data_IF_290859759518
#
_entry.id   IF_290859759518
#
_cell.length_a   1.000
_cell.length_b   1.000
_cell.length_c   1.000
_cell.angle_alpha   90.00
_cell.angle_beta   90.00
_cell.angle_gamma   90.00
#
_symmetry.space_group_name_H-M   'P 1'
#
loop_
_entity.id
_entity.type
_entity.pdbx_description
1 polymer ?
#
# COMPACT_ATOMS: atom_id res chain seq x y z
N UNK A 1 28.98 -5.42 1.97
CA UNK A 1 28.08 -5.72 2.82
C UNK A 1 26.66 -5.03 2.12
N UNK A 2 25.70 -5.57 1.88
CA UNK A 2 24.29 -5.16 1.29
C UNK A 2 23.13 -4.74 2.29
N UNK A 3 22.51 -4.22 2.06
CA UNK A 3 21.88 -3.53 3.29
C UNK A 3 20.29 -3.55 2.63
N UNK A 4 19.47 -4.06 3.10
CA UNK A 4 18.25 -4.01 3.15
C UNK A 4 17.67 -2.78 3.51
N UNK A 5 16.40 -2.04 2.49
CA UNK A 5 16.09 -0.58 3.12
C UNK A 5 14.43 -0.90 3.43
N UNK A 6 13.73 -0.19 4.89
CA UNK A 6 12.35 -0.59 4.84
C UNK A 6 11.90 1.10 4.87
N UNK A 7 12.19 1.92 5.39
CA UNK A 7 12.01 3.15 4.78
C UNK A 7 12.34 4.42 4.61
N UNK A 8 12.45 5.49 4.47
CA UNK A 8 13.30 6.91 4.55
C UNK A 8 12.45 7.85 5.40
N UNK A 9 12.78 8.28 6.25
CA UNK A 9 11.97 9.64 7.26
C UNK A 9 13.01 11.07 7.34
N UNK A 10 12.76 11.99 8.01
CA UNK A 10 13.57 13.09 8.32
C UNK A 10 14.24 12.85 9.41
N UNK A 11 15.49 13.27 9.03
CA UNK A 11 16.87 13.38 10.13
C UNK A 11 16.46 13.68 11.65
N UNK A 12 16.09 14.92 10.98
CA UNK A 12 15.62 15.80 12.46
C UNK A 12 14.53 14.91 13.29
N UNK A 13 14.05 14.09 13.09
CA UNK A 13 13.44 13.15 14.02
C UNK A 13 14.50 11.89 14.65
N UNK A 14 15.32 12.37 14.42
CA UNK A 14 16.13 10.98 15.30
C UNK A 14 17.71 11.77 15.19
N UNK A 15 17.36 12.34 16.82
CA UNK A 15 18.38 12.76 17.53
C UNK A 15 20.09 12.24 17.51
N UNK A 16 20.32 11.26 17.44
CA UNK A 16 20.78 10.14 17.36
C UNK A 16 22.34 10.38 16.19
N UNK A 17 20.70 10.81 15.31
CA UNK A 17 21.97 10.80 13.70
C UNK A 17 22.43 12.75 13.55
N UNK A 18 22.00 13.47 15.19
CA UNK A 18 22.98 14.83 14.66
C UNK A 18 24.48 15.24 14.72
N UNK A 19 24.71 14.21 15.08
CA UNK A 19 26.30 13.88 15.08
C UNK A 19 27.12 13.16 14.12
N UNK A 20 26.69 12.50 13.76
CA UNK A 20 26.91 11.06 12.76
C UNK A 20 26.65 11.35 11.22
N UNK A 21 28.06 11.06 10.78
CA UNK A 21 28.19 10.82 9.45
C UNK A 21 27.87 9.19 9.03
N UNK A 22 28.22 8.19 10.00
CA UNK A 22 27.82 6.99 9.61
C UNK A 22 26.61 6.12 9.95
N UNK A 23 26.02 4.87 9.54
CA UNK A 23 25.13 4.24 10.55
C UNK A 23 25.27 3.98 11.96
N UNK A 24 23.87 4.62 12.61
CA UNK A 24 24.30 4.15 14.16
C UNK A 24 22.64 3.32 14.42
N UNK A 25 23.19 2.46 15.07
CA UNK A 25 22.03 0.83 15.59
C UNK A 25 21.19 1.77 16.10
N UNK A 26 19.61 1.47 16.01
CA UNK A 26 18.85 1.34 17.25
C UNK A 26 18.64 0.74 17.76
N UNK A 27 18.24 0.93 19.33
CA UNK A 27 18.21 -0.47 20.38
C UNK A 27 17.13 -0.79 20.27
N UNK A 28 15.88 -0.19 20.05
CA UNK A 28 14.53 -0.99 20.46
C UNK A 28 13.70 -1.60 19.07
N UNK A 29 14.67 -1.72 17.91
CA UNK A 29 13.71 -2.39 16.67
C UNK A 29 14.64 -3.77 16.26
N UNK A 30 14.76 -4.27 16.11
CA UNK A 30 15.17 -5.46 15.50
C UNK A 30 14.36 -5.35 14.04
N UNK A 31 15.02 -6.15 12.89
CA UNK A 31 14.74 -6.18 11.58
C UNK A 31 14.37 -7.34 10.93
N UNK A 32 14.48 -8.01 10.01
CA UNK A 32 13.99 -8.92 9.07
C UNK A 32 15.54 -9.89 9.52
N UNK A 33 14.57 -11.04 10.25
CA UNK A 33 15.47 -12.47 10.86
C UNK A 33 16.28 -11.79 12.67
N UNK A 34 15.65 -11.31 12.60
CA UNK A 34 16.01 -10.48 14.13
C UNK A 34 17.32 -9.65 13.56
N UNK A 35 17.80 -9.24 12.59
CA UNK A 35 19.03 -8.28 12.19
C UNK A 35 18.95 -7.28 12.74
N UNK A 36 20.28 -6.20 13.36
CA UNK A 36 20.19 -5.20 13.60
C UNK A 36 19.63 -3.82 12.80
N UNK A 37 19.16 -3.03 13.01
CA UNK A 37 18.87 -2.15 12.49
C UNK A 37 19.17 -0.95 12.55
N UNK A 38 19.50 0.11 11.13
CA UNK A 38 20.83 1.68 11.58
C UNK A 38 20.13 2.36 11.08
N UNK A 39 20.16 3.53 11.39
CA UNK A 39 19.39 5.00 10.91
C UNK A 39 20.96 5.17 10.09
N UNK A 40 21.00 5.17 8.71
CA UNK A 40 21.69 5.94 7.61
C UNK A 40 21.49 6.96 7.50
N UNK A 41 22.08 7.72 7.53
CA UNK A 41 22.41 9.58 7.37
C UNK A 41 22.61 9.87 6.39
N UNK A 42 21.77 10.35 5.55
CA UNK A 42 21.58 10.96 4.29
C UNK A 42 21.30 12.24 3.60
N UNK A 43 22.21 13.30 3.94
CA UNK A 43 21.69 14.77 4.06
C UNK A 43 20.62 15.03 5.07
N UNK A 44 19.79 15.51 4.72
CA UNK A 44 18.35 15.79 5.64
C UNK A 44 17.39 14.63 5.70
N UNK A 45 17.68 13.28 5.51
CA UNK A 45 17.21 12.15 5.41
C UNK A 45 17.43 11.35 6.04
N UNK A 46 17.13 10.11 6.89
CA UNK A 46 17.47 8.92 7.62
C UNK A 46 16.82 8.09 6.32
N UNK A 47 18.05 7.00 6.44
CA UNK A 47 17.28 5.71 5.76
C UNK A 47 17.55 4.87 7.07
N UNK A 48 16.28 4.23 7.21
CA UNK A 48 16.03 2.66 8.14
C UNK A 48 16.77 1.51 7.18
N UNK A 49 17.86 0.93 7.85
CA UNK A 49 18.46 -0.48 7.01
C UNK A 49 18.44 -1.26 7.98
N UNK A 50 18.92 -2.78 7.64
CA UNK A 50 19.51 -3.32 8.39
C UNK A 50 20.90 -4.08 7.27
N UNK A 51 21.30 -4.81 8.16
CA UNK A 51 22.35 -6.03 7.64
C UNK A 51 21.52 -6.97 6.34
N UNK A 52 22.01 -7.43 5.33
CA UNK A 52 21.38 -8.44 4.61
C UNK A 52 22.13 -9.30 3.92
N UNK A 53 22.00 -10.66 4.27
CA UNK A 53 22.69 -11.59 3.59
C UNK A 53 22.10 -12.29 2.53
N UNK A 54 22.80 -11.84 1.13
CA UNK A 54 21.85 -12.32 0.03
C UNK A 54 21.30 -14.15 0.10
N UNK A 55 21.71 -15.03 0.90
CA UNK A 55 21.35 -16.13 0.81
C UNK A 55 20.11 -16.14 2.26
N UNK A 56 19.94 -15.25 2.60
CA UNK A 56 18.27 -15.13 3.06
C UNK A 56 17.13 -15.04 2.22
N UNK A 57 16.13 -16.24 2.58
CA UNK A 57 14.91 -15.96 2.04
C UNK A 57 14.11 -14.56 2.12
N UNK A 58 14.02 -13.75 1.41
CA UNK A 58 12.55 -12.84 1.60
C UNK A 58 11.41 -13.40 1.59
N UNK A 59 11.30 -14.10 2.65
CA UNK A 59 9.91 -15.20 2.49
C UNK A 59 8.60 -14.39 3.41
N UNK A 60 7.69 -14.95 3.85
CA UNK A 60 6.27 -14.22 3.99
C UNK A 60 6.32 -13.69 5.77
N UNK A 61 7.15 -13.91 6.10
CA UNK A 61 8.33 -13.38 7.82
C UNK A 61 8.23 -12.67 7.28
N UNK A 62 9.32 -12.56 6.77
CA UNK A 62 10.39 -11.27 6.35
C UNK A 62 9.66 -10.26 6.01
N UNK A 63 8.16 -10.56 5.44
CA UNK A 63 7.33 -9.00 4.87
C UNK A 63 6.44 -8.54 6.24
N UNK A 64 6.45 -9.58 6.88
CA UNK A 64 5.99 -9.10 8.24
C UNK A 64 6.60 -7.91 8.69
N UNK A 65 8.06 -9.08 9.18
CA UNK A 65 9.06 -8.07 9.97
C UNK A 65 9.36 -6.57 9.32
N UNK A 66 8.86 -7.04 7.75
CA UNK A 66 9.49 -5.04 7.36
C UNK A 66 7.94 -4.23 7.73
N UNK A 67 6.98 -5.10 7.55
CA UNK A 67 5.99 -4.18 7.43
C UNK A 67 5.89 -3.43 8.77
N UNK A 68 6.07 -4.21 9.87
CA UNK A 68 6.43 -3.78 11.23
C UNK A 68 7.61 -3.09 11.66
N UNK A 69 8.29 -3.08 11.22
CA UNK A 69 9.87 -1.69 11.09
C UNK A 69 9.55 -0.60 10.54
N UNK A 70 8.84 -0.63 9.51
CA UNK A 70 8.10 0.36 9.02
C UNK A 70 7.07 1.35 9.55
N UNK A 71 5.98 0.37 10.38
CA UNK A 71 5.08 0.91 11.06
C UNK A 71 5.25 1.48 12.82
N UNK A 72 6.35 0.89 13.26
CA UNK A 72 7.25 1.17 14.10
C UNK A 72 7.75 2.41 13.81
N UNK A 73 8.46 2.73 13.12
CA UNK A 73 8.85 4.10 12.41
C UNK A 73 7.96 5.28 12.41
N UNK A 74 6.93 4.78 11.63
CA UNK A 74 5.70 5.95 11.34
C UNK A 74 5.46 5.96 12.69
N UNK A 75 5.19 5.51 13.62
CA UNK A 75 4.68 6.21 15.09
C UNK A 75 5.91 6.97 15.62
N UNK A 76 6.89 7.43 15.46
CA UNK A 76 8.10 7.86 15.80
C UNK A 76 7.63 9.58 14.80
N UNK A 77 7.55 9.08 13.15
CA UNK A 77 7.87 10.20 12.33
C UNK A 77 7.31 9.61 11.03
N UNK A 78 7.57 11.02 10.10
CA UNK A 78 6.85 10.54 8.51
C UNK A 78 7.52 9.56 8.48
N UNK A 79 6.97 8.31 7.26
CA UNK A 79 8.18 7.59 6.68
C UNK A 79 7.07 7.71 5.47
N UNK A 80 8.84 7.64 4.38
CA UNK A 80 8.36 7.14 2.71
C UNK A 80 8.88 5.44 2.82
N UNK A 81 7.75 4.91 3.19
CA UNK A 81 7.93 3.40 2.82
C UNK A 81 8.79 2.86 1.86
N UNK A 82 10.13 2.13 1.81
CA UNK A 82 10.41 1.43 0.53
C UNK A 82 9.83 0.06 -0.13
N UNK A 83 9.57 -0.62 -1.03
CA UNK A 83 8.62 -1.94 -1.45
C UNK A 83 9.62 -3.06 -0.43
N UNK A 84 8.73 -3.95 -0.30
CA UNK A 84 9.49 -5.09 0.43
C UNK A 84 10.29 -6.10 -0.96
N UNK A 85 11.53 -6.42 -0.34
CA UNK A 85 12.20 -6.76 -1.01
C UNK A 85 13.57 -5.99 -2.25
N UNK A 86 13.57 -4.93 -1.10
CA UNK A 86 14.57 -3.37 -1.36
C UNK A 86 15.89 -3.84 -0.85
N UNK A 87 17.21 -4.18 -1.68
CA UNK A 87 18.05 -4.50 -1.31
C UNK A 87 19.49 -4.04 -2.20
N UNK A 88 20.03 -3.26 -1.37
CA UNK A 88 21.24 -2.61 -2.32
C UNK A 88 22.01 -3.37 -1.88
N UNK A 89 23.07 -3.61 -2.90
CA UNK A 89 24.38 -4.74 -2.86
C UNK A 89 25.31 -4.27 -2.03
N UNK A 90 25.78 -2.62 -1.60
CA UNK A 90 26.30 -2.50 -1.07
C UNK A 90 26.18 -1.03 -0.31
N UNK A 91 26.93 -0.31 0.44
CA UNK A 91 27.13 1.04 0.89
C UNK A 91 26.83 2.37 -0.45
N UNK A 92 27.77 1.58 -1.11
CA UNK A 92 28.20 2.75 -2.21
C UNK A 92 26.64 2.86 -2.91
N UNK A 93 25.75 1.61 -3.47
CA UNK A 93 25.10 1.80 -4.31
C UNK A 93 23.55 2.09 -3.37
N UNK A 94 23.76 2.08 -2.27
CA UNK A 94 23.26 2.48 -1.31
C UNK A 94 23.01 4.09 -1.68
N UNK A 95 24.09 4.61 -1.31
CA UNK A 95 24.92 6.43 -1.21
C UNK A 95 24.29 6.74 -2.81
N UNK A 96 24.55 6.29 -3.90
CA UNK A 96 24.39 6.30 -4.92
C UNK A 96 22.61 6.72 -5.26
N UNK A 97 22.17 5.96 -4.58
CA UNK A 97 21.10 5.99 -5.20
C UNK A 97 19.84 6.94 -4.57
N UNK A 98 20.04 7.10 -3.57
CA UNK A 98 20.02 8.22 -2.37
C UNK A 98 19.97 9.14 -2.68
N UNK A 99 21.08 9.79 -3.13
CA UNK A 99 21.98 10.54 -3.46
C UNK A 99 21.27 11.53 -4.80
N UNK A 100 20.76 10.42 -5.42
CA UNK A 100 20.57 10.64 -7.02
C UNK A 100 18.63 11.04 -7.19
N UNK A 101 18.08 10.81 -5.97
CA UNK A 101 16.97 10.67 -5.72
C UNK A 101 16.39 11.66 -4.31
N UNK A 102 17.78 12.62 -3.69
CA UNK A 102 17.20 13.03 -2.98
C UNK A 102 15.97 14.00 -2.98
N UNK A 103 16.20 14.71 -3.90
CA UNK A 103 15.17 15.79 -3.83
C UNK A 103 13.67 15.24 -3.96
N UNK A 104 12.78 14.50 -4.76
CA UNK A 104 12.36 13.30 -4.93
C UNK A 104 11.80 12.91 -3.39
N UNK A 105 12.61 12.07 -2.79
CA UNK A 105 12.72 11.67 -1.66
C UNK A 105 11.51 12.65 -0.22
N UNK A 106 13.12 14.07 -0.38
CA UNK A 106 12.64 15.26 0.19
C UNK A 106 11.19 15.99 0.20
N UNK A 107 10.29 15.81 -1.05
CA UNK A 107 9.29 16.70 -1.51
C UNK A 107 7.99 15.87 -1.47
N UNK A 108 8.80 14.34 -1.18
CA UNK A 108 7.45 13.37 -1.08
C UNK A 108 7.45 13.11 0.69
N UNK A 109 8.39 13.17 1.27
CA UNK A 109 8.59 13.25 2.81
C UNK A 109 7.74 14.72 3.52
N UNK A 110 7.94 15.68 2.88
CA UNK A 110 7.63 16.80 3.28
C UNK A 110 5.78 16.66 2.28
N UNK A 111 5.63 16.29 1.92
CA UNK A 111 4.00 15.93 1.27
C UNK A 111 3.02 15.23 2.37
N UNK A 112 4.43 14.23 2.68
CA UNK A 112 3.26 13.16 3.85
C UNK A 112 3.11 13.44 4.86
N UNK A 113 3.96 14.39 5.47
CA UNK A 113 4.39 14.77 6.51
C UNK A 113 2.83 14.78 7.37
N UNK A 114 2.73 14.66 8.43
CA UNK A 114 1.21 14.44 9.40
C UNK A 114 0.10 13.63 9.11
N UNK A 115 0.82 12.82 7.62
CA UNK A 115 -0.58 12.49 7.33
C UNK A 115 -0.42 10.46 7.06
N UNK A 116 -2.13 10.21 7.22
CA UNK A 116 -1.68 8.72 7.22
C UNK A 116 -2.47 8.25 6.28
N UNK A 117 -2.67 6.48 5.79
CA UNK A 117 -3.51 6.24 4.89
C UNK A 117 -4.09 5.51 5.46
N UNK A 118 -5.66 5.66 5.24
CA UNK A 118 -7.06 4.94 5.60
C UNK A 118 -7.24 3.87 4.53
N UNK A 119 -7.69 2.21 5.14
CA UNK A 119 -8.17 1.67 3.91
C UNK A 119 -8.84 1.11 3.90
N UNK A 120 -9.86 1.48 2.72
CA UNK A 120 -11.17 0.56 3.12
C UNK A 120 -11.72 0.46 1.83
N UNK A 121 -11.85 -1.30 2.39
CA UNK A 121 -12.87 -2.36 1.63
C UNK A 121 -14.29 -2.32 1.73
N UNK A 122 -14.72 -2.31 0.22
CA UNK A 122 -16.70 -2.84 0.73
C UNK A 122 -16.47 -4.31 -0.91
N UNK A 123 -17.59 -5.05 -0.20
CA UNK A 123 -18.01 -5.97 -0.29
C UNK A 123 -18.84 -6.03 -0.73
N UNK A 124 -19.43 -6.83 -1.74
CA UNK A 124 -21.28 -6.57 -2.03
C UNK A 124 -21.17 -8.22 -2.06
N UNK A 125 -21.98 -8.70 -1.10
CA UNK A 125 -22.57 -9.78 -1.36
C UNK A 125 -22.86 -10.52 -2.59
N UNK A 126 -23.11 -11.39 -3.40
CA UNK A 126 -23.47 -12.17 -4.57
C UNK A 126 -24.96 -12.20 -4.78
N UNK A 127 -25.53 -12.75 -3.42
CA UNK A 127 -26.86 -12.53 -2.93
C UNK A 127 -27.91 -11.44 -3.64
N UNK A 128 -26.84 -10.12 -2.97
CA UNK A 128 -27.72 -8.74 -3.70
C UNK A 128 -27.61 -8.64 -5.31
N UNK A 129 -27.35 -9.27 -6.06
CA UNK A 129 -26.88 -9.54 -7.54
C UNK A 129 -28.10 -9.98 -8.30
N UNK A 130 -29.07 -9.21 -8.96
CA UNK A 130 -29.87 -10.37 -9.60
C UNK A 130 -29.80 -11.70 -10.27
N UNK A 131 -30.17 -12.31 -9.62
CA UNK A 131 -30.27 -14.09 -10.21
C UNK A 131 -30.65 -14.10 -11.47
N UNK A 132 -29.77 -14.48 -12.68
CA UNK A 132 -30.00 -14.72 -14.14
C UNK A 132 -31.66 -15.76 -13.97
N UNK A 133 -32.51 -15.37 -14.38
CA UNK A 133 -33.52 -16.04 -14.54
C UNK A 133 -33.50 -17.38 -15.13
N UNK A 134 -33.39 -18.68 -15.20
CA UNK A 134 -32.97 -19.80 -16.22
C UNK A 134 -34.20 -19.72 -16.76
N UNK A 135 -34.49 -19.31 -17.62
CA UNK A 135 -35.43 -19.97 -18.94
C UNK A 135 -35.15 -21.69 -18.79
N UNK A 136 -36.18 -21.49 -18.21
CA UNK A 136 -36.46 -23.03 -18.52
C UNK A 136 -37.45 -23.95 -19.67
N UNK A 137 -36.35 -24.41 -20.33
CA UNK A 137 -37.40 -25.31 -21.73
C UNK A 137 -36.65 -24.57 -22.88
N UNK A 138 -35.50 -25.12 -23.25
CA UNK A 138 -35.40 -25.23 -24.89
C UNK A 138 -33.63 -25.95 -25.02
N UNK A 139 -34.14 -27.47 -25.55
CA UNK A 139 -32.64 -28.20 -26.36
C UNK A 139 -31.81 -26.79 -27.12
N UNK A 140 -30.57 -26.23 -26.38
CA UNK A 140 -29.73 -25.78 -26.81
C UNK A 140 -28.30 -26.34 -27.17
N UNK A 141 -27.97 -26.20 -28.28
CA UNK A 141 -27.36 -26.67 -28.71
C UNK A 141 -25.90 -26.26 -28.00
N UNK A 142 -24.51 -27.12 -27.42
CA UNK A 142 -23.67 -26.71 -26.54
C UNK A 142 -23.26 -25.76 -27.17
N UNK A 143 -22.73 -25.27 -28.56
CA UNK A 143 -22.50 -23.79 -28.42
C UNK A 143 -23.30 -22.32 -28.30
N UNK A 144 -24.40 -22.72 -28.30
CA UNK A 144 -25.54 -21.89 -27.79
C UNK A 144 -25.38 -21.36 -26.08
N UNK A 145 -25.52 -22.46 -25.35
CA UNK A 145 -25.29 -22.64 -23.89
C UNK A 145 -23.96 -21.87 -23.74
N UNK A 146 -22.84 -22.10 -24.24
CA UNK A 146 -21.63 -21.46 -23.90
C UNK A 146 -21.44 -19.75 -24.14
N UNK A 147 -22.35 -19.80 -25.22
CA UNK A 147 -22.19 -18.14 -25.74
C UNK A 147 -23.22 -17.30 -25.01
N UNK A 148 -24.27 -17.93 -24.70
CA UNK A 148 -25.10 -17.69 -23.04
C UNK A 148 -24.40 -17.44 -21.96
N UNK A 149 -23.51 -18.15 -21.58
CA UNK A 149 -22.74 -18.23 -20.32
C UNK A 149 -22.22 -16.97 -20.30
N UNK A 150 -21.01 -17.10 -21.34
CA UNK A 150 -20.19 -15.62 -21.54
C UNK A 150 -20.57 -14.29 -21.49
N UNK A 151 -21.74 -14.25 -22.42
CA UNK A 151 -22.96 -13.22 -22.15
C UNK A 151 -23.14 -12.69 -21.05
N UNK A 152 -23.57 -13.84 -20.25
CA UNK A 152 -23.90 -13.32 -18.74
C UNK A 152 -23.32 -13.55 -17.72
N UNK A 153 -21.98 -13.95 -18.09
CA UNK A 153 -20.63 -13.86 -17.49
C UNK A 153 -20.08 -12.09 -17.43
N UNK A 154 -20.16 -11.55 -18.88
CA UNK A 154 -19.71 -10.12 -19.41
C UNK A 154 -21.19 -9.16 -18.92
N UNK A 155 -22.34 -9.58 -18.66
CA UNK A 155 -23.44 -8.73 -18.05
C UNK A 155 -23.43 -8.69 -16.45
N UNK A 156 -22.98 -9.46 -15.97
CA UNK A 156 -22.70 -9.57 -14.68
C UNK A 156 -21.25 -8.56 -14.05
N UNK A 157 -20.50 -8.77 -14.83
CA UNK A 157 -19.53 -7.74 -14.92
C UNK A 157 -19.50 -6.45 -15.14
N UNK A 158 -20.55 -6.03 -16.10
CA UNK A 158 -20.90 -4.98 -16.47
C UNK A 158 -21.67 -4.31 -15.22
N UNK A 159 -22.37 -5.20 -14.78
CA UNK A 159 -23.53 -4.51 -13.51
C UNK A 159 -22.57 -4.38 -12.18
N UNK A 160 -21.72 -5.11 -11.67
CA UNK A 160 -20.79 -5.04 -11.27
C UNK A 160 -19.96 -3.57 -10.96
N UNK A 161 -19.22 -3.34 -12.53
CA UNK A 161 -18.80 -2.04 -12.57
C UNK A 161 -19.53 -1.14 -12.29
N UNK A 162 -20.52 -0.85 -12.70
CA UNK A 162 -21.77 0.00 -12.68
C UNK A 162 -21.75 0.58 -11.21
N UNK A 163 -22.22 -0.65 -10.14
CA UNK A 163 -22.35 -1.04 -8.90
C UNK A 163 -21.35 0.03 -8.33
N UNK A 164 -19.62 -1.11 -8.44
CA UNK A 164 -18.61 -0.13 -8.29
C UNK A 164 -18.33 1.12 -7.99
N UNK A 165 -18.70 1.83 -9.80
CA UNK A 165 -18.86 3.06 -9.74
C UNK A 165 -19.33 4.04 -8.91
N UNK A 166 -20.75 3.83 -8.77
CA UNK A 166 -22.05 3.88 -7.86
C UNK A 166 -21.35 4.12 -6.61
N UNK A 167 -21.28 3.34 -6.02
CA UNK A 167 -20.78 3.25 -4.96
C UNK A 167 -19.58 4.31 -4.58
N UNK A 168 -18.50 4.31 -5.20
CA UNK A 168 -16.81 5.08 -5.27
C UNK A 168 -17.47 6.33 -5.14
N UNK A 169 -18.31 6.87 -5.96
CA UNK A 169 -19.06 8.44 -6.28
C UNK A 169 -19.55 8.61 -4.86
N UNK A 170 -20.30 7.51 -4.46
CA UNK A 170 -21.29 7.85 -2.92
C UNK A 170 -19.80 7.73 -1.24
N UNK A 171 -19.19 6.95 -1.89
CA UNK A 171 -17.58 7.00 -0.91
C UNK A 171 -17.02 8.30 -0.98
N UNK A 172 -16.43 8.75 -1.99
CA UNK A 172 -16.19 10.38 -2.59
C UNK A 172 -17.15 11.21 -1.79
N UNK A 173 -18.04 11.20 -1.83
CA UNK A 173 -19.01 12.26 -1.45
C UNK A 173 -18.86 12.54 0.05
N UNK A 174 -18.65 10.73 0.65
CA UNK A 174 -19.35 10.54 2.17
C UNK A 174 -17.77 11.07 3.04
N UNK A 175 -16.73 10.98 2.41
CA UNK A 175 -15.42 10.80 3.17
C UNK A 175 -14.68 11.60 2.52
N UNK A 176 -14.59 12.47 1.43
CA UNK A 176 -13.83 13.40 1.03
C UNK A 176 -13.82 14.76 1.60
N UNK A 177 -13.14 15.05 2.30
CA UNK A 177 -12.97 16.36 2.51
C UNK A 177 -12.18 17.06 1.45
N UNK A 178 -12.31 18.14 0.74
CA UNK A 178 -11.81 18.73 0.22
C UNK A 178 -10.02 18.79 -0.23
N UNK A 179 -9.53 18.46 0.39
CA UNK A 179 -8.01 18.13 0.79
C UNK A 179 -6.80 17.03 0.43
N UNK A 180 -7.94 16.35 0.65
CA UNK A 180 -7.36 14.43 1.06
C UNK A 180 -7.16 13.59 -0.30
N UNK A 181 -6.27 13.15 -0.37
CA UNK A 181 -5.97 12.50 -2.00
C UNK A 181 -6.49 10.98 -1.44
N UNK A 182 -7.05 10.17 -3.01
CA UNK A 182 -7.50 9.11 -3.11
C UNK A 182 -7.10 8.24 -4.13
N UNK A 183 -7.09 7.27 -3.86
CA UNK A 183 -6.54 6.27 -4.52
C UNK A 183 -7.65 4.97 -4.71
N UNK A 184 -8.40 4.87 -5.69
CA UNK A 184 -9.50 3.77 -5.78
C UNK A 184 -9.04 2.36 -6.51
N UNK A 185 -9.36 1.25 -6.46
CA UNK A 185 -9.46 -0.01 -6.99
C UNK A 185 -10.50 -0.49 -6.86
N UNK A 186 -11.10 -0.53 -8.25
CA UNK A 186 -12.26 -2.10 -8.53
C UNK A 186 -11.24 -3.20 -8.71
N UNK A 187 -11.47 -4.18 -8.01
CA UNK A 187 -10.82 -5.28 -7.73
C UNK A 187 -12.25 -6.63 -8.49
N UNK A 188 -12.07 -7.40 -9.10
CA UNK A 188 -13.14 -7.91 -9.86
C UNK A 188 -12.63 -9.66 -9.29
N UNK A 189 -12.71 -9.86 -8.24
CA UNK A 189 -12.33 -11.56 -7.84
C UNK A 189 -13.58 -12.04 -7.15
N UNK A 190 -14.34 -12.07 -7.70
CA UNK A 190 -16.08 -12.64 -7.17
C UNK A 190 -16.82 -11.98 -6.04
N UNK A 191 -15.97 -11.25 -4.77
CA UNK A 191 -16.74 -10.94 -3.77
C UNK A 191 -16.50 -9.44 -3.50
N UNK A 192 -14.95 -8.77 -3.93
CA UNK A 192 -14.10 -7.44 -3.30
C UNK A 192 -14.55 -6.59 -4.55
N UNK A 193 -15.12 -5.84 -4.73
CA UNK A 193 -15.95 -4.56 -5.70
C UNK A 193 -14.95 -3.09 -5.37
N UNK A 194 -14.41 -3.10 -4.40
CA UNK A 194 -13.55 -1.67 -4.03
C UNK A 194 -12.21 -1.60 -3.39
N UNK A 195 -11.36 -1.30 -3.31
CA UNK A 195 -10.46 -1.05 -2.63
C UNK A 195 -9.77 0.45 -3.11
N UNK A 196 -10.02 1.22 -1.75
CA UNK A 196 -9.99 2.29 -1.54
C UNK A 196 -8.98 2.79 -0.58
N UNK A 197 -7.80 3.76 -0.40
CA UNK A 197 -6.97 4.32 0.23
C UNK A 197 -7.41 5.68 0.03
N UNK A 198 -7.19 6.54 1.62
CA UNK A 198 -7.61 7.54 1.53
C UNK A 198 -6.33 7.79 2.31
N UNK A 199 -5.28 9.32 1.74
CA UNK A 199 -4.47 10.31 2.73
C UNK A 199 -5.26 11.25 3.42
N UNK A 200 -5.02 10.91 4.78
CA UNK A 200 -5.66 11.62 5.52
C UNK A 200 -4.86 12.53 6.47
N UNK A 201 -5.33 13.99 7.22
CA UNK A 201 -4.38 14.26 8.23
C UNK A 201 -4.44 13.33 9.10
N UNK A 202 -3.40 12.96 9.94
CA UNK A 202 -3.29 12.06 11.21
C UNK A 202 -4.19 12.55 12.16
N UNK A 203 -4.27 13.84 12.72
CA UNK A 203 -5.16 14.37 13.39
C UNK A 203 -6.66 14.10 12.79
N UNK A 204 -7.26 13.43 11.81
CA UNK A 204 -8.62 13.56 11.54
C UNK A 204 -8.90 12.04 11.68
N UNK A 205 -8.12 11.08 12.36
CA UNK A 205 -7.34 9.40 11.69
C UNK A 205 -9.54 9.21 12.98
N UNK A 206 -9.65 9.56 14.33
CA UNK A 206 -10.64 9.74 14.81
C UNK A 206 -12.23 10.07 13.98
N UNK A 207 -11.94 11.55 13.75
CA UNK A 207 -12.80 11.56 12.60
C UNK A 207 -13.50 10.71 11.59
N UNK A 208 -12.65 10.29 11.04
CA UNK A 208 -12.68 9.61 9.66
C UNK A 208 -13.25 8.03 10.29
N UNK A 209 -12.70 7.70 11.35
CA UNK A 209 -13.52 6.36 11.97
C UNK A 209 -15.41 6.27 12.17
N UNK A 210 -15.18 7.67 12.69
CA UNK A 210 -16.81 7.75 13.03
C UNK A 210 -17.98 8.12 11.98
N UNK A 211 -17.16 8.98 11.02
CA UNK A 211 -17.47 8.53 9.28
C UNK A 211 -17.51 7.43 9.02
N UNK A 212 -16.93 6.75 9.02
CA UNK A 212 -16.75 5.11 8.70
C UNK A 212 -17.69 4.13 9.24
N UNK A 213 -18.29 4.68 10.53
CA UNK A 213 -18.83 3.85 11.32
C UNK A 213 -20.61 4.36 10.58
N UNK A 214 -21.14 5.67 11.03
CA UNK A 214 -22.03 6.23 10.19
C UNK A 214 -22.64 5.70 8.67
N UNK A 215 -21.35 5.85 8.02
CA UNK A 215 -21.59 4.87 6.58
C UNK A 215 -21.81 3.52 6.36
N UNK A 216 -21.23 3.36 7.32
CA UNK A 216 -21.47 1.61 7.50
C UNK A 216 -23.00 1.11 7.77
N UNK A 217 -23.90 2.17 8.61
CA UNK A 217 -25.09 1.99 8.77
C UNK A 217 -26.09 2.36 7.57
N UNK A 218 -25.58 3.08 6.96
CA UNK A 218 -26.26 3.35 5.41
C UNK A 218 -26.02 2.38 4.50
N UNK A 219 -25.17 1.90 4.21
CA UNK A 219 -24.79 1.15 3.19
C UNK A 219 -24.89 -0.63 3.76
N UNK A 220 -26.27 -0.89 4.36
CA UNK A 220 -27.01 -2.31 4.21
C UNK A 220 -26.18 -3.17 4.01
N UNK A 221 -25.72 -3.38 2.22
CA UNK A 221 -26.16 -4.23 1.32
C UNK A 221 -24.71 -4.07 1.26
N UNK A 222 -23.88 -3.76 1.87
CA UNK A 222 -22.39 -3.99 1.49
C UNK A 222 -21.74 -3.77 3.20
N UNK A 223 -20.84 -5.23 3.24
CA UNK A 223 -19.34 -5.48 3.95
C UNK A 223 -18.45 -4.46 3.79
N UNK A 224 -18.60 -3.31 4.65
CA UNK A 224 -17.18 -2.79 4.62
C UNK A 224 -16.42 -2.61 5.86
N UNK A 225 -15.07 -2.74 5.61
CA UNK A 225 -14.29 -3.24 6.58
C UNK A 225 -13.17 -2.04 6.19
N UNK A 226 -12.70 -1.60 7.10
CA UNK A 226 -11.62 0.07 7.61
C UNK A 226 -10.59 -0.57 8.23
N UNK A 227 -9.30 -0.06 7.67
CA UNK A 227 -7.84 -0.48 8.34
C UNK A 227 -6.78 0.49 8.53
N UNK A 228 -6.00 1.15 9.52
CA UNK A 228 -5.22 1.76 9.06
C UNK A 228 -5.71 3.12 10.87
N UNK A 229 -4.93 3.62 10.80
CA UNK A 229 -3.48 4.63 10.12
C UNK A 229 -2.58 3.52 9.68
N UNK A 230 -2.28 3.70 8.40
CA UNK A 230 -1.02 3.26 8.14
C UNK A 230 0.05 3.62 7.34
N UNK A 231 1.33 3.88 7.34
CA UNK A 231 2.18 4.36 6.26
C UNK A 231 1.71 4.87 5.00
N UNK A 232 1.84 5.42 4.65
CA UNK A 232 1.18 5.60 2.78
C UNK A 232 1.84 5.16 1.48
N UNK A 233 1.12 3.82 2.04
CA UNK A 233 2.60 2.61 0.92
C UNK A 233 1.92 3.14 -0.78
N UNK A 234 0.65 3.29 -0.86
CA UNK A 234 -0.12 3.77 -2.04
C UNK A 234 0.43 5.25 -2.63
N UNK A 235 1.35 6.17 -1.83
CA UNK A 235 0.70 7.67 -2.02
C UNK A 235 2.30 7.85 -2.57
N UNK A 236 3.26 6.99 -1.97
CA UNK A 236 4.56 6.74 -2.96
C UNK A 236 4.85 6.92 -4.35
N UNK A 237 4.77 8.04 -5.01
CA UNK A 237 5.01 7.95 -5.89
C UNK A 237 5.94 6.75 -6.62
N UNK A 238 6.02 5.82 -7.37
CA UNK A 238 6.66 5.46 -8.17
C UNK A 238 7.98 5.81 -8.60
N UNK A 239 8.90 6.11 -8.07
CA UNK A 239 10.30 6.45 -8.60
C UNK A 239 10.29 5.64 -10.18
N UNK A 240 10.62 6.13 -11.09
CA UNK A 240 10.69 5.79 -12.76
C UNK A 240 11.69 5.05 -12.25
N UNK A 241 11.72 3.69 -12.30
CA UNK A 241 13.18 3.11 -12.40
C UNK A 241 14.40 3.84 -13.45
N UNK A 242 15.78 4.26 -12.51
CA UNK A 242 16.83 4.01 -13.43
C UNK A 242 16.70 1.95 -13.67
N UNK A 243 17.14 2.02 -14.93
CA UNK A 243 17.63 0.62 -15.75
C UNK A 243 18.06 0.00 -14.87
N UNK A 244 17.80 -0.78 -14.02
CA UNK A 244 18.37 -2.03 -13.71
C UNK A 244 19.03 -2.59 -14.65
N UNK A 245 19.94 -3.11 -14.85
CA UNK A 245 20.66 -4.06 -15.59
C UNK A 245 20.29 -5.51 -15.52
N UNK A 246 19.57 -5.89 -16.03
CA UNK A 246 18.91 -7.52 -15.95
C UNK A 246 20.40 -7.87 -16.22
N UNK A 247 21.15 -8.88 -14.66
CA UNK A 247 21.94 -9.65 -14.80
C UNK A 247 21.08 -10.90 -15.01
N UNK A 248 21.17 -11.43 -16.49
CA UNK A 248 20.47 -12.16 -17.10
C UNK A 248 20.51 -13.39 -16.06
N UNK A 249 19.19 -14.78 -16.21
CA UNK A 249 19.29 -15.57 -15.85
C UNK A 249 19.29 -16.07 -16.79
N UNK A 250 20.96 -17.12 -16.86
CA UNK A 250 20.53 -18.33 -17.73
C UNK A 250 18.93 -19.18 -17.91
N UNK A 251 19.12 -19.71 -19.00
CA UNK A 251 17.77 -20.59 -19.58
C UNK A 251 18.24 -21.76 -18.75
#
# INVERSE_FOLDING_TARGET
MAWYAYCISEKQAFPELARHRKPVPMQDLTGISGNQIFLYPASDLAVIVSEHNPAEDLNHQAAKDHARVVGDCFKMSTVLPFRFGTVFADDEALRRSIRSNQRHYATHVERLRGKAEMHLRVMVDDCCLPQPVRASGAKETVGKEYLSSLRETASRQRERQTKGRAISVQMQRLFVPQDEEITCRTIDNGKLLLDISHLIDAKCVERYQNKFATTRELLKDCQMQLSGPWPPYHFVQRLTRPHATAAGIPA
#
